data_IF_684485704370
#
_entry.id   IF_684485704370
#
_cell.length_a   1.000
_cell.length_b   1.000
_cell.length_c   1.000
_cell.angle_alpha   90.00
_cell.angle_beta   90.00
_cell.angle_gamma   90.00
#
_symmetry.space_group_name_H-M   'P 1'
#
loop_
_entity.id
_entity.type
_entity.pdbx_description
1 polymer ?
#
# COMPACT_ATOMS: atom_id res chain seq x y z
N UNK A 1 -14.37 -2.61 -5.13
CA UNK A 1 -14.31 -2.25 -6.87
C UNK A 1 -12.43 -2.81 -7.02
N UNK A 2 -12.07 -3.86 -7.60
CA UNK A 2 -10.32 -3.76 -8.07
C UNK A 2 -10.56 -3.74 -9.76
N UNK A 3 -9.00 -2.29 -9.67
CA UNK A 3 -8.36 -2.13 -10.47
C UNK A 3 -7.20 -2.15 -11.02
N UNK A 4 -6.79 -3.46 -11.59
CA UNK A 4 -5.24 -3.99 -12.12
C UNK A 4 -4.91 -3.09 -13.46
N UNK A 5 -3.94 -2.49 -13.13
CA UNK A 5 -3.30 -1.48 -13.76
C UNK A 5 -2.11 -2.61 -14.14
N UNK A 6 -2.39 -3.37 -15.58
CA UNK A 6 -1.16 -3.88 -16.59
C UNK A 6 -0.57 -3.20 -16.91
N UNK A 7 1.01 -2.41 -17.22
CA UNK A 7 1.38 -1.87 -18.14
C UNK A 7 2.03 -3.08 -19.38
N UNK A 8 2.49 -2.22 -19.93
CA UNK A 8 3.10 -3.32 -21.35
C UNK A 8 3.63 -4.14 -21.25
N UNK A 9 3.59 -5.38 -21.28
CA UNK A 9 4.12 -7.40 -20.80
C UNK A 9 5.92 -7.18 -20.73
N UNK A 10 6.61 -6.19 -19.83
CA UNK A 10 7.71 -6.51 -20.16
C UNK A 10 8.37 -7.03 -18.49
N UNK A 11 8.45 -7.96 -18.69
CA UNK A 11 9.12 -8.69 -17.45
C UNK A 11 9.96 -7.60 -16.24
N UNK A 12 9.47 -7.59 -15.14
CA UNK A 12 10.14 -6.70 -14.35
C UNK A 12 9.68 -5.15 -14.35
N UNK A 13 8.37 -4.62 -14.54
CA UNK A 13 8.47 -3.26 -15.07
C UNK A 13 7.39 -3.12 -13.35
N UNK A 14 7.23 -1.93 -13.10
CA UNK A 14 6.15 -1.73 -11.60
C UNK A 14 4.90 -1.58 -11.71
N UNK A 15 4.15 -2.62 -11.34
CA UNK A 15 2.08 -2.68 -11.82
C UNK A 15 2.07 -2.01 -10.21
N UNK A 16 0.71 -1.68 -10.76
CA UNK A 16 0.25 -0.61 -9.23
C UNK A 16 -1.32 -1.24 -9.40
N UNK A 17 -1.47 -1.96 -8.30
CA UNK A 17 -3.28 -2.37 -8.31
C UNK A 17 -4.17 -1.45 -7.36
N UNK A 18 -5.68 -0.87 -8.12
CA UNK A 18 -6.52 -0.27 -7.12
C UNK A 18 -7.22 -0.99 -6.29
N UNK A 19 -7.99 -0.89 -4.92
CA UNK A 19 -8.61 -1.43 -4.53
C UNK A 19 -9.47 -0.49 -3.73
N UNK A 20 -10.95 -0.49 -3.82
CA UNK A 20 -11.68 0.08 -3.11
C UNK A 20 -12.98 -0.74 -2.78
N UNK A 21 -13.36 -0.43 -1.78
CA UNK A 21 -14.58 -1.03 -0.81
C UNK A 21 -14.70 0.34 -0.50
N UNK A 22 -16.40 0.27 -0.51
CA UNK A 22 -17.18 1.23 -0.22
C UNK A 22 -18.78 0.47 0.07
N UNK A 23 -19.48 1.10 1.02
CA UNK A 23 -21.36 0.06 1.56
C UNK A 23 -21.87 0.49 0.24
N UNK A 24 -21.96 1.25 -1.33
CA UNK A 24 -22.59 1.84 -1.95
C UNK A 24 -22.00 1.12 -3.28
N UNK A 25 -22.81 0.86 -4.09
CA UNK A 25 -22.07 0.46 -5.61
C UNK A 25 -20.91 1.35 -6.14
N UNK A 26 -19.81 1.10 -6.07
CA UNK A 26 -18.60 1.54 -7.17
C UNK A 26 -19.00 1.43 -8.70
N UNK A 27 -19.46 2.99 -9.36
CA UNK A 27 -19.83 3.16 -10.53
C UNK A 27 -18.55 3.42 -11.61
N UNK A 28 -17.63 4.26 -11.22
CA UNK A 28 -16.35 4.49 -11.50
C UNK A 28 -15.55 3.58 -11.73
N UNK A 29 -14.52 3.65 -12.74
CA UNK A 29 -13.31 2.91 -13.02
C UNK A 29 -12.42 3.63 -13.47
N UNK A 30 -11.30 4.33 -13.04
CA UNK A 30 -10.45 4.91 -12.52
C UNK A 30 -9.26 4.45 -11.72
N UNK A 31 -8.25 5.20 -11.85
CA UNK A 31 -6.96 5.09 -11.10
C UNK A 31 -7.89 5.90 -9.82
N UNK A 32 -7.20 6.24 -8.97
CA UNK A 32 -7.72 6.32 -7.63
C UNK A 32 -6.09 7.29 -6.98
N UNK A 33 -6.55 8.85 -6.97
CA UNK A 33 -5.76 9.26 -6.21
C UNK A 33 -6.69 9.89 -4.73
N UNK A 34 -5.98 10.17 -3.76
CA UNK A 34 -6.15 10.34 -2.52
C UNK A 34 -6.55 8.61 -1.75
N UNK A 35 -5.95 7.77 -2.06
CA UNK A 35 -5.22 6.55 -1.67
C UNK A 35 -5.29 6.40 0.28
N UNK A 36 -6.42 5.74 1.00
CA UNK A 36 -6.19 5.49 2.69
C UNK A 36 -4.92 4.67 2.83
N UNK A 37 -4.38 4.32 1.74
CA UNK A 37 -3.50 2.54 2.22
C UNK A 37 -2.54 2.22 1.13
N UNK A 38 -1.65 2.43 1.14
CA UNK A 38 -0.53 1.52 0.15
C UNK A 38 0.65 0.75 0.54
N UNK A 39 0.48 -0.29 -0.14
CA UNK A 39 1.15 -1.37 0.13
C UNK A 39 2.12 -1.79 -0.81
N UNK A 40 3.43 -1.84 -0.26
CA UNK A 40 4.35 -2.17 -1.50
C UNK A 40 5.49 -3.40 -1.17
N UNK A 41 5.13 -4.29 -1.47
CA UNK A 41 5.67 -5.78 -1.70
C UNK A 41 7.42 -5.62 -2.30
N UNK A 42 7.24 -4.42 -2.80
CA UNK A 42 8.70 -4.66 -3.03
C UNK A 42 9.51 -3.18 -2.59
N UNK A 43 10.54 -3.65 -1.76
CA UNK A 43 11.70 -2.96 -0.81
C UNK A 43 12.23 -1.89 -1.75
N UNK A 44 12.91 -2.17 -2.69
CA UNK A 44 13.21 -0.95 -4.23
C UNK A 44 12.48 0.16 -4.23
N UNK A 45 10.53 -0.26 -4.07
CA UNK A 45 9.52 0.56 -4.19
C UNK A 45 10.14 2.02 -5.06
N UNK A 46 11.09 2.93 -4.37
CA UNK A 46 11.44 4.41 -3.95
C UNK A 46 12.67 4.27 -5.21
N UNK A 47 12.97 3.15 -5.96
CA UNK A 47 14.21 3.28 -6.86
C UNK A 47 13.45 3.45 -8.42
N UNK A 48 12.20 2.89 -8.87
CA UNK A 48 11.42 2.45 -9.42
C UNK A 48 10.04 3.96 -10.01
N UNK A 49 9.60 3.95 -8.59
CA UNK A 49 8.53 5.17 -8.49
C UNK A 49 8.36 5.76 -7.64
N UNK A 50 7.44 6.34 -7.64
CA UNK A 50 6.79 7.43 -6.88
C UNK A 50 5.93 6.69 -5.47
N UNK A 51 5.96 5.76 -5.33
CA UNK A 51 4.70 4.84 -3.99
C UNK A 51 4.37 5.49 -3.30
N UNK A 52 4.12 6.52 -2.77
CA UNK A 52 3.20 7.61 -1.74
C UNK A 52 3.21 8.91 -2.57
N UNK A 53 2.78 8.68 -4.38
CA UNK A 53 1.84 9.69 -4.97
C UNK A 53 0.51 9.40 -4.59
N UNK A 54 -0.93 10.22 -4.50
CA UNK A 54 -1.61 9.93 -3.85
C UNK A 54 -1.76 9.70 -2.84
N UNK A 55 -1.27 8.92 -2.31
CA UNK A 55 -1.25 8.86 -0.29
C UNK A 55 -2.06 10.10 0.52
N UNK A 56 -2.91 9.83 1.28
CA UNK A 56 -3.37 11.25 1.50
C UNK A 56 -2.93 11.49 2.78
N UNK A 57 -2.87 12.81 3.18
CA UNK A 57 -2.22 13.23 4.52
C UNK A 57 -2.73 12.55 5.74
N UNK A 58 -2.01 11.58 6.33
CA UNK A 58 -2.42 11.04 7.61
C UNK A 58 -2.69 9.34 7.15
N UNK A 59 -2.42 9.45 5.56
CA UNK A 59 -2.67 7.82 5.09
C UNK A 59 -1.54 6.54 5.52
N UNK A 60 -1.82 5.25 5.44
CA UNK A 60 -0.86 4.46 5.72
C UNK A 60 -0.19 3.98 4.51
N UNK A 61 1.63 3.76 5.48
CA UNK A 61 1.95 3.18 4.01
C UNK A 61 3.08 2.26 4.94
N UNK A 62 2.76 1.07 3.87
CA UNK A 62 3.10 -0.37 4.76
C UNK A 62 4.16 -0.81 3.60
N UNK A 63 5.43 -1.21 3.91
CA UNK A 63 6.64 -1.25 2.91
C UNK A 63 7.19 -2.77 3.61
N UNK A 64 7.54 -3.65 2.27
CA UNK A 64 8.27 -5.24 2.59
C UNK A 64 10.15 -4.83 3.51
N UNK A 65 10.45 -5.12 4.22
CA UNK A 65 12.22 -4.86 4.76
C UNK A 65 12.50 -5.82 5.72
N UNK A 66 13.45 -6.05 5.11
CA UNK A 66 13.89 -7.44 6.33
C UNK A 66 15.04 -6.65 7.21
N UNK A 67 14.98 -5.39 7.65
CA UNK A 67 15.58 -4.38 8.51
C UNK A 67 14.97 -5.14 10.00
N UNK A 68 15.86 -5.34 11.27
CA UNK A 68 15.43 -5.49 12.34
C UNK A 68 14.85 -4.59 13.52
N UNK A 69 15.26 -3.46 12.79
CA UNK A 69 15.19 -2.28 13.80
C UNK A 69 14.61 -1.19 12.89
N UNK A 70 13.67 -0.25 13.66
CA UNK A 70 12.85 1.16 12.80
C UNK A 70 13.40 2.10 12.18
N UNK A 71 14.62 2.20 12.61
CA UNK A 71 15.43 3.39 12.27
C UNK A 71 16.27 2.60 11.36
N UNK A 72 16.51 1.77 11.36
CA UNK A 72 17.59 0.73 10.15
C UNK A 72 16.36 1.35 9.02
N UNK A 73 15.51 0.90 9.09
CA UNK A 73 14.03 0.98 8.03
C UNK A 73 14.26 2.18 7.47
N UNK A 74 14.04 3.28 8.72
CA UNK A 74 13.76 4.65 8.11
C UNK A 74 15.22 5.19 7.36
N UNK A 75 16.29 4.79 7.76
CA UNK A 75 17.46 4.92 7.25
C UNK A 75 17.16 4.90 5.50
N UNK A 76 17.33 4.10 5.43
CA UNK A 76 16.50 3.21 3.77
C UNK A 76 15.96 3.73 2.73
N UNK A 77 14.45 4.61 3.39
CA UNK A 77 14.05 5.35 2.85
C UNK A 77 14.64 7.00 1.95
N UNK A 78 14.90 7.04 0.61
CA UNK A 78 15.50 8.21 0.19
C UNK A 78 14.87 9.54 0.94
N UNK A 79 15.90 10.39 1.22
CA UNK A 79 15.23 11.50 1.90
C UNK A 79 14.49 12.86 1.30
N UNK A 80 13.97 12.72 0.14
CA UNK A 80 12.89 13.21 -0.21
C UNK A 80 11.44 12.72 0.18
N UNK A 81 11.43 10.93 0.34
CA UNK A 81 10.31 10.54 0.27
C UNK A 81 10.45 10.50 2.09
N UNK A 82 11.49 10.56 3.00
CA UNK A 82 11.28 11.01 4.41
C UNK A 82 10.55 12.21 4.38
N UNK A 83 10.76 13.37 4.08
CA UNK A 83 10.45 14.42 3.61
C UNK A 83 8.91 14.37 3.67
N UNK A 84 8.46 14.20 2.53
CA UNK A 84 6.89 13.81 2.46
C UNK A 84 6.18 12.94 3.14
N UNK A 85 6.97 12.09 4.01
CA UNK A 85 6.26 10.93 4.86
C UNK A 85 6.17 11.92 6.08
N UNK A 86 6.83 13.03 6.33
CA UNK A 86 7.24 13.76 7.78
C UNK A 86 5.64 14.86 7.02
N UNK A 87 6.13 15.65 6.62
CA UNK A 87 4.88 16.33 5.80
C UNK A 87 3.96 16.35 5.88
N UNK A 88 3.40 15.11 5.51
CA UNK A 88 2.49 14.64 5.08
C UNK A 88 1.74 13.56 6.47
N UNK A 89 2.19 13.53 7.82
CA UNK A 89 1.89 12.70 8.64
C UNK A 89 2.16 11.59 8.35
N UNK A 90 2.77 10.89 7.13
CA UNK A 90 2.05 9.36 6.63
C UNK A 90 2.48 8.40 7.85
N UNK A 91 1.77 7.45 8.23
CA UNK A 91 2.17 6.48 9.06
C UNK A 91 3.01 5.26 8.13
N UNK A 92 4.05 5.11 8.84
CA UNK A 92 5.15 4.31 8.05
C UNK A 92 4.86 2.63 8.50
N UNK A 93 4.87 1.84 8.09
CA UNK A 93 4.89 0.62 8.45
C UNK A 93 5.93 -0.48 8.08
N UNK A 94 6.64 -1.12 8.48
CA UNK A 94 7.57 -2.24 7.60
C UNK A 94 7.04 -3.82 8.11
N UNK A 95 6.85 -4.78 7.16
CA UNK A 95 6.93 -6.35 7.57
C UNK A 95 8.00 -6.80 6.78
N UNK A 96 8.64 -8.01 6.96
CA UNK A 96 9.52 -8.88 6.53
C UNK A 96 9.11 -10.29 5.92
N UNK A 97 7.87 -9.82 5.11
CA UNK A 97 7.03 -11.19 4.29
C UNK A 97 7.61 -11.86 3.28
N UNK A 98 9.01 -11.73 3.26
CA UNK A 98 9.46 -12.81 2.59
C UNK A 98 9.94 -13.61 3.91
N UNK A 99 10.37 -13.18 4.79
CA UNK A 99 10.77 -14.23 5.90
C UNK A 99 9.47 -14.91 6.21
N UNK A 100 8.54 -14.41 6.61
CA UNK A 100 7.07 -15.12 7.05
C UNK A 100 7.18 -16.23 6.09
N UNK A 101 7.28 -15.77 4.93
CA UNK A 101 6.83 -16.69 3.42
C UNK A 101 7.75 -17.92 3.45
N UNK A 102 8.76 -17.85 3.55
CA UNK A 102 10.22 -18.72 3.62
C UNK A 102 9.65 -19.87 4.77
N UNK A 103 9.47 -19.04 6.13
CA UNK A 103 9.15 -20.29 7.23
C UNK A 103 7.98 -21.15 7.25
N UNK A 104 7.00 -20.37 6.68
CA UNK A 104 5.47 -21.06 6.43
C UNK A 104 5.43 -21.87 5.56
N UNK A 105 5.91 -21.40 4.41
CA UNK A 105 5.78 -22.63 2.76
C UNK A 105 6.53 -23.94 2.87
N UNK A 106 5.66 -24.75 3.34
CA UNK A 106 6.28 -26.14 2.80
C UNK A 106 6.61 -26.41 1.42
N UNK A 107 5.96 -25.24 0.34
CA UNK A 107 6.55 -25.66 -1.33
C UNK A 107 7.09 -24.10 -1.54
N UNK A 108 8.48 -24.19 -2.01
CA UNK A 108 9.09 -22.77 -2.89
C UNK A 108 8.53 -22.35 -3.43
N UNK A 109 7.61 -22.83 -4.32
CA UNK A 109 6.79 -22.13 -5.71
C UNK A 109 5.51 -21.46 -4.61
N UNK A 110 5.23 -21.71 -3.25
CA UNK A 110 4.06 -21.05 -2.70
C UNK A 110 4.52 -19.75 -2.41
N UNK A 111 5.95 -19.43 -2.08
CA UNK A 111 6.76 -18.60 -1.62
C UNK A 111 6.04 -17.62 -1.49
N UNK A 112 6.07 -16.92 -2.56
CA UNK A 112 5.76 -15.95 -3.33
C UNK A 112 4.06 -15.34 -2.81
N UNK A 113 3.56 -16.37 -2.73
CA UNK A 113 2.11 -15.79 -2.47
C UNK A 113 1.75 -15.82 -1.48
N UNK A 114 2.26 -16.51 -0.68
CA UNK A 114 2.51 -16.41 1.07
C UNK A 114 3.07 -15.06 1.30
N UNK A 115 4.10 -14.32 0.56
CA UNK A 115 4.67 -12.85 1.16
C UNK A 115 2.90 -11.90 0.95
N UNK A 116 2.48 -12.39 -0.21
CA UNK A 116 1.23 -11.18 -0.18
C UNK A 116 -0.39 -11.82 0.63
N UNK A 117 -0.10 -12.73 1.46
CA UNK A 117 -0.78 -13.43 2.56
C UNK A 117 -0.05 -12.69 3.62
N UNK A 118 1.21 -12.63 3.46
CA UNK A 118 1.64 -11.94 5.31
C UNK A 118 1.00 -10.32 5.33
N UNK A 119 1.61 -9.98 3.86
CA UNK A 119 0.98 -8.46 3.69
C UNK A 119 -0.44 -8.14 3.38
N UNK A 120 -1.52 -8.80 3.70
CA UNK A 120 -3.09 -8.82 4.18
C UNK A 120 -3.12 -8.60 5.33
N UNK A 121 -2.42 -9.52 6.13
CA UNK A 121 -2.13 -9.48 7.63
C UNK A 121 -1.64 -8.36 8.04
N UNK A 122 -1.17 -7.74 7.69
CA UNK A 122 0.19 -6.48 7.76
C UNK A 122 -1.41 -5.44 7.31
N UNK A 123 -2.13 -5.41 6.55
CA UNK A 123 -2.86 -4.43 6.07
C UNK A 123 -3.71 -4.37 7.38
N UNK A 124 -4.44 -5.51 7.64
CA UNK A 124 -5.55 -5.18 8.54
C UNK A 124 -4.98 -4.71 10.40
N UNK A 125 -3.73 -5.03 10.21
CA UNK A 125 -3.09 -4.24 11.70
C UNK A 125 -2.63 -2.79 11.54
N UNK A 126 -2.66 -2.59 10.65
CA UNK A 126 -2.18 -0.92 10.19
C UNK A 126 -3.34 -0.01 9.49
N UNK A 127 -4.01 -0.66 9.02
CA UNK A 127 -5.10 -0.26 8.13
C UNK A 127 -6.10 0.62 9.19
N UNK A 128 -6.84 1.86 9.16
CA UNK A 128 -8.18 2.44 9.84
C UNK A 128 -9.41 1.09 9.42
N UNK A 129 -9.26 0.27 8.91
CA UNK A 129 -10.37 0.00 8.29
C UNK A 129 -11.48 -1.24 9.64
N UNK A 130 -10.31 -1.46 10.26
CA UNK A 130 -11.07 -2.30 11.84
C UNK A 130 -12.01 -1.46 12.45
N UNK A 131 -11.17 -0.17 12.95
CA UNK A 131 -11.73 0.84 13.50
C UNK A 131 -13.84 1.18 12.45
N UNK A 132 -12.80 1.41 11.24
CA UNK A 132 -14.44 2.07 10.22
C UNK A 132 -15.72 0.97 10.59
N UNK A 133 -15.00 -0.24 10.51
CA UNK A 133 -16.05 -1.49 10.36
C UNK A 133 -16.59 -1.96 11.53
N UNK A 134 -16.04 -1.41 12.98
CA UNK A 134 -16.49 -1.96 14.25
C UNK A 134 -15.82 -3.20 14.36
N UNK A 135 -15.37 -4.02 13.79
CA UNK A 135 -14.41 -5.26 13.72
C UNK A 135 -13.09 -5.59 15.05
N UNK A 136 -13.64 -6.06 15.38
CA UNK A 136 -12.36 -6.64 16.55
C UNK A 136 -11.95 -7.60 15.89
N UNK A 137 -10.42 -8.47 16.58
CA UNK A 137 -9.64 -8.89 16.06
C UNK A 137 -9.82 -10.38 15.68
N UNK A 138 -10.66 -10.56 16.60
CA UNK A 138 -11.11 -11.99 16.40
C UNK A 138 -12.70 -12.32 15.28
N UNK A 139 -13.53 -11.42 15.20
CA UNK A 139 -14.76 -11.47 14.16
C UNK A 139 -13.11 -11.01 12.59
N UNK A 140 -12.88 -10.42 12.73
CA UNK A 140 -11.95 -10.24 11.36
C UNK A 140 -11.11 -11.65 11.47
N UNK A 141 -10.41 -12.31 12.00
CA UNK A 141 -9.76 -13.11 12.02
C UNK A 141 -10.45 -14.53 11.39
N UNK A 142 -11.45 -14.39 12.07
CA UNK A 142 -12.99 -15.93 11.42
C UNK A 142 -13.49 -15.29 10.48
N UNK A 143 -13.56 -14.25 10.01
CA UNK A 143 -13.68 -13.85 8.30
C UNK A 143 -12.93 -14.21 7.57
N UNK A 144 -11.76 -13.88 7.82
CA UNK A 144 -10.25 -14.73 7.08
C UNK A 144 -10.62 -16.00 6.82
N UNK A 145 -10.55 -16.76 7.82
CA UNK A 145 -10.34 -17.83 7.98
C UNK A 145 -11.56 -18.42 7.17
N UNK A 146 -13.07 -17.97 6.87
CA UNK A 146 -14.21 -18.74 6.63
C UNK A 146 -14.14 -18.13 4.79
N UNK A 147 -13.01 -16.83 4.55
CA UNK A 147 -12.76 -16.30 3.43
C UNK A 147 -11.67 -18.13 2.77
N UNK A 148 -10.65 -18.06 3.49
CA UNK A 148 -9.36 -19.05 3.01
C UNK A 148 -10.41 -20.38 3.04
N UNK A 149 -11.04 -20.85 3.94
CA UNK A 149 -12.23 -21.99 3.59
C UNK A 149 -12.81 -22.05 2.23
N UNK A 150 -13.82 -21.22 2.03
CA UNK A 150 -13.83 -21.44 0.90
C UNK A 150 -13.39 -21.38 -0.40
N UNK A 151 -11.96 -20.34 -0.50
CA UNK A 151 -11.46 -20.44 -1.47
C UNK A 151 -10.17 -21.59 -1.83
N UNK A 152 -9.92 -22.35 -0.47
CA UNK A 152 -8.92 -23.19 -0.62
C UNK A 152 -9.91 -24.75 0.07
N UNK A 153 -10.25 -24.43 0.78
CA UNK A 153 -10.87 -25.56 1.67
C UNK A 153 -10.64 -27.26 0.20
N UNK A 154 -10.93 -27.29 -0.66
CA UNK A 154 -11.03 -28.21 -1.66
C UNK A 154 -9.99 -28.29 -1.83
N UNK A 155 -8.69 -27.71 -1.66
CA UNK A 155 -6.87 -28.31 -1.57
C UNK A 155 -6.28 -28.74 -0.42
N UNK A 156 -7.29 -29.01 0.48
CA UNK A 156 -6.95 -29.88 2.04
C UNK A 156 -6.85 -28.64 2.68
N UNK A 157 -7.30 -29.07 4.34
CA UNK A 157 -7.23 -28.07 5.63
C UNK A 157 -6.12 -27.68 5.96
N UNK A 158 -4.90 -28.49 5.46
CA UNK A 158 -3.54 -28.21 5.45
C UNK A 158 -3.12 -26.49 4.91
N UNK A 159 -3.68 -25.89 4.06
CA UNK A 159 -3.28 -24.97 2.90
C UNK A 159 -4.06 -23.89 3.76
N UNK A 160 -5.37 -24.38 4.08
CA UNK A 160 -6.24 -23.22 5.24
C UNK A 160 -5.13 -22.79 6.30
N UNK A 161 -4.57 -23.54 6.80
CA UNK A 161 -3.81 -23.68 8.29
C UNK A 161 -2.78 -22.71 7.74
N UNK A 162 -2.13 -22.80 6.67
CA UNK A 162 -1.07 -22.23 6.14
C UNK A 162 -1.00 -21.25 6.26
N UNK A 163 -2.07 -20.68 5.78
CA UNK A 163 -2.30 -19.40 5.06
C UNK A 163 -2.74 -18.77 5.95
N UNK A 164 -3.76 -19.00 7.14
CA UNK A 164 -3.99 -18.50 8.38
C UNK A 164 -3.03 -18.25 9.26
N UNK A 165 -2.26 -19.11 9.40
CA UNK A 165 -0.58 -18.75 9.86
C UNK A 165 0.20 -17.46 9.49
N UNK A 166 0.45 -17.27 8.28
CA UNK A 166 1.15 -16.28 7.70
C UNK A 166 -0.34 -15.04 7.64
N UNK A 167 -1.66 -15.49 7.29
CA UNK A 167 -2.16 -14.09 8.17
C UNK A 167 -2.23 -13.46 9.02
N UNK A 168 -1.84 -14.54 10.12
CA UNK A 168 -1.89 -14.10 11.46
C UNK A 168 -0.39 -13.61 12.19
N UNK A 169 0.28 -13.89 11.52
CA UNK A 169 2.13 -13.76 11.39
C UNK A 169 2.20 -12.16 11.16
N UNK A 170 1.42 -12.15 9.87
CA UNK A 170 1.66 -10.59 8.92
C UNK A 170 0.71 -9.17 10.11
N UNK A 171 0.14 -9.96 10.68
CA UNK A 171 -0.68 -9.22 11.41
C UNK A 171 -0.03 -8.64 12.63
N UNK A 172 0.72 -9.97 13.70
CA UNK A 172 1.38 -9.81 15.09
C UNK A 172 2.64 -9.08 14.40
N UNK A 173 3.27 -9.33 13.28
CA UNK A 173 5.01 -8.99 13.01
C UNK A 173 4.97 -7.84 12.35
N UNK A 174 4.06 -6.74 12.14
CA UNK A 174 4.06 -5.49 11.33
C UNK A 174 4.62 -4.63 12.59
N UNK A 175 5.60 -3.51 12.15
CA UNK A 175 6.33 -2.92 12.72
C UNK A 175 5.72 -1.24 12.36
N UNK A 176 5.58 -0.24 13.32
CA UNK A 176 5.32 1.02 12.84
C UNK A 176 6.74 1.96 13.12
N UNK A 177 7.57 2.71 12.20
CA UNK A 177 8.23 3.54 12.37
C UNK A 177 7.79 4.87 13.08
N UNK A 178 7.50 5.13 14.44
CA UNK A 178 7.36 5.89 15.10
C UNK A 178 8.48 7.22 15.12
N UNK A 179 9.60 6.94 14.96
CA UNK A 179 10.72 8.08 15.45
C UNK A 179 11.19 8.51 13.59
N UNK A 180 10.24 9.42 13.30
CA UNK A 180 10.76 9.92 11.70
C UNK A 180 11.50 11.15 12.34
N UNK A 181 12.76 10.87 12.07
CA UNK A 181 13.37 12.21 11.86
C UNK A 181 14.19 12.31 10.86
N UNK A 182 13.80 13.57 10.15
CA UNK A 182 14.54 13.64 8.68
C UNK A 182 15.95 14.71 9.23
N UNK A 183 17.62 13.76 9.29
CA UNK A 183 18.53 14.73 9.50
C UNK A 183 18.62 15.98 8.44
N UNK A 184 19.30 16.91 9.39
CA UNK A 184 19.45 17.84 9.20
C UNK A 184 21.18 17.77 8.02
N UNK A 185 20.82 18.12 6.84
CA UNK A 185 21.88 17.99 5.95
C UNK A 185 21.81 16.67 4.51
N UNK A 186 21.43 17.53 3.60
CA UNK A 186 21.82 17.20 2.33
C UNK A 186 21.17 18.37 1.55
N UNK A 187 21.90 19.32 0.99
CA UNK A 187 21.59 20.36 -0.25
C UNK A 187 21.05 18.77 -1.11
N UNK A 188 19.87 19.51 -1.85
CA UNK A 188 19.43 18.20 -2.69
C UNK A 188 20.50 18.25 -4.04
N UNK A 189 21.51 17.04 -4.26
CA UNK A 189 21.73 16.89 -5.80
C UNK A 189 20.09 15.96 -6.03
N UNK A 190 19.61 16.68 -7.03
CA UNK A 190 18.60 16.77 -8.05
C UNK A 190 18.90 15.44 -8.36
N UNK A 191 18.51 13.92 -8.13
CA UNK A 191 18.99 12.84 -9.08
C UNK A 191 18.13 11.74 -8.64
N UNK A 192 16.54 12.46 -8.10
CA UNK A 192 15.25 11.62 -8.19
C UNK A 192 14.87 12.29 -9.66
N UNK A 193 13.92 11.69 -9.97
CA UNK A 193 12.94 11.88 -11.02
C UNK A 193 12.13 13.14 -10.14
N UNK A 194 12.35 14.30 -10.76
CA UNK A 194 11.79 15.38 -9.98
C UNK A 194 9.97 15.16 -10.97
N UNK A 195 8.93 14.80 -9.47
CA UNK A 195 7.62 14.95 -10.13
C UNK A 195 7.47 15.96 -11.43
N UNK A 196 7.56 15.38 -12.41
CA UNK A 196 7.37 16.10 -13.81
C UNK A 196 6.39 17.26 -13.42
N UNK A 197 7.50 18.56 -13.36
CA UNK A 197 6.73 19.75 -13.37
C UNK A 197 4.81 20.07 -14.30
N UNK A 198 4.27 20.21 -13.56
CA UNK A 198 2.99 20.38 -13.71
C UNK A 198 3.12 20.61 -15.27
N UNK A 199 2.33 20.58 -16.40
CA UNK A 199 2.51 20.93 -17.64
C UNK A 199 2.30 22.59 -16.99
N UNK A 200 2.92 23.44 -18.01
CA UNK A 200 2.44 25.15 -17.86
C UNK A 200 1.32 25.56 -18.18
N UNK A 201 0.31 24.54 -18.98
CA UNK A 201 -1.26 24.86 -19.01
C UNK A 201 -1.80 24.47 -17.46
N UNK A 202 -1.39 23.62 -16.63
CA UNK A 202 -2.07 23.21 -15.14
C UNK A 202 -1.64 23.99 -14.55
N UNK A 203 -0.33 25.20 -14.87
CA UNK A 203 0.13 25.74 -13.48
C UNK A 203 -0.72 27.04 -13.41
N UNK A 204 -1.49 27.74 -14.71
CA UNK A 204 -2.35 28.63 -15.03
C UNK A 204 -3.61 28.36 -15.38
N UNK A 205 -4.08 27.42 -14.05
CA UNK A 205 -5.87 27.39 -13.68
C UNK A 205 -5.87 29.48 -13.68
N UNK A 206 -6.28 29.95 -14.64
CA UNK A 206 -7.13 31.08 -14.36
C UNK A 206 -8.39 30.73 -13.40
N UNK A 207 -8.17 32.18 -12.64
CA UNK A 207 -9.40 32.02 -11.04
C UNK A 207 -9.96 32.12 -12.00
N UNK A 208 -10.71 31.43 -12.83
CA UNK A 208 -12.00 31.80 -13.56
C UNK A 208 -12.89 31.38 -12.70
N UNK A 209 -14.42 32.39 -12.15
CA UNK A 209 -15.38 32.74 -11.03
C UNK A 209 -15.79 31.24 -12.12
N UNK A 210 -16.03 30.10 -12.18
CA UNK A 210 -16.52 29.57 -12.99
C UNK A 210 -17.95 29.02 -12.41
N UNK A 211 -19.26 29.80 -12.47
CA UNK A 211 -20.58 29.21 -12.81
C UNK A 211 -20.29 27.83 -13.01
N UNK A 212 -21.04 27.10 -12.09
CA UNK A 212 -21.26 25.81 -12.63
C UNK A 212 -22.46 25.29 -13.43
N UNK A 213 -22.52 26.84 -14.19
CA UNK A 213 -23.60 26.56 -15.00
C UNK A 213 -22.79 26.18 -16.97
N UNK A 214 -21.57 26.39 -16.58
CA UNK A 214 -20.40 26.18 -17.36
C UNK A 214 -19.74 24.52 -17.86
N UNK A 215 -20.30 24.45 -16.65
CA UNK A 215 -20.82 22.88 -16.67
C UNK A 215 -21.60 21.68 -17.56
N UNK A 216 -22.57 22.24 -17.51
CA UNK A 216 -23.87 21.41 -18.09
C UNK A 216 -24.06 21.92 -19.35
N UNK A 217 -23.36 22.46 -20.34
CA UNK A 217 -22.99 22.79 -21.71
C UNK A 217 -21.95 21.46 -22.61
N UNK A 218 -21.26 20.94 -21.83
CA UNK A 218 -20.62 20.01 -22.28
C UNK A 218 -21.45 18.10 -22.13
N UNK A 219 -22.52 18.34 -21.72
CA UNK A 219 -23.67 16.89 -21.66
C UNK A 219 -24.80 17.16 -22.57
N UNK A 220 -24.75 18.42 -23.54
CA UNK A 220 -25.64 18.35 -24.54
C UNK A 220 -24.74 18.12 -25.46
#
# INVERSE_FOLDING_TARGET
KANPKYGSEKKGQPTTYYLAAAPEPIRINCEYYFVDVVLSPDPNVFKHTNALAGLKKGGVFIIQSEKAKPEEMWADIPKPYQKIIVDNDIRLFYIDGFKIAREEATDPELQLRMQGIAFQGAFFAASPLMEKAGLNDAELLKAIEDQLQSKFGSKGQRVVDDNMRVVKRGFDEVYEVKNKVVGAGAEEKENGQALLPLPEMLKSTPKSKSNLSDIHRFWE
#
